data_IF_197880257944
#
_entry.id   IF_197880257944
#
_cell.length_a   1.000
_cell.length_b   1.000
_cell.length_c   1.000
_cell.angle_alpha   90.00
_cell.angle_beta   90.00
_cell.angle_gamma   90.00
#
_symmetry.space_group_name_H-M   'P 1'
#
loop_
_entity.id
_entity.type
_entity.pdbx_description
1 polymer ?
#
# COMPACT_ATOMS: atom_id res chain seq x y z
N UNK A 1 -11.20 19.48 -21.89
CA UNK A 1 -11.70 19.59 -20.32
C UNK A 1 -10.55 18.68 -19.34
N UNK A 2 -10.45 19.79 -18.79
CA UNK A 2 -9.28 19.34 -17.43
C UNK A 2 -10.25 18.14 -17.01
N UNK A 3 -9.11 16.90 -16.83
CA UNK A 3 -9.44 15.79 -16.12
C UNK A 3 -9.70 15.79 -14.62
N UNK A 4 -10.68 16.26 -13.60
CA UNK A 4 -10.73 15.97 -12.01
C UNK A 4 -10.43 15.00 -11.21
N UNK A 5 -9.81 15.30 -10.42
CA UNK A 5 -9.35 14.35 -9.21
C UNK A 5 -10.82 14.29 -8.63
N UNK A 6 -10.87 12.83 -8.48
CA UNK A 6 -12.57 12.66 -7.71
C UNK A 6 -12.07 12.14 -6.23
N UNK A 7 -11.97 12.56 -5.01
CA UNK A 7 -12.04 11.55 -3.97
C UNK A 7 -12.99 10.56 -3.98
N UNK A 8 -12.07 9.35 -3.34
CA UNK A 8 -12.78 7.88 -3.32
C UNK A 8 -13.06 7.82 -2.03
N UNK A 9 -14.49 7.78 -1.13
CA UNK A 9 -14.41 7.21 0.40
C UNK A 9 -15.10 6.05 0.55
N UNK A 10 -16.25 5.56 -0.49
CA UNK A 10 -17.02 3.94 -0.50
C UNK A 10 -15.68 3.17 -0.13
N UNK A 11 -16.12 2.24 0.66
CA UNK A 11 -15.04 1.24 0.78
C UNK A 11 -15.46 0.24 -0.47
N UNK A 12 -16.67 -0.05 -0.67
CA UNK A 12 -16.86 -1.11 -1.39
C UNK A 12 -16.40 -1.09 -2.69
N UNK A 13 -16.04 0.82 -3.12
CA UNK A 13 -15.36 0.48 -4.42
C UNK A 13 -13.84 0.41 -4.36
N UNK A 14 -13.52 0.36 -3.07
CA UNK A 14 -11.61 -0.07 -2.53
C UNK A 14 -11.56 -1.49 -2.86
N UNK A 15 -12.00 -2.00 -2.39
CA UNK A 15 -11.85 -3.87 -2.32
C UNK A 15 -11.74 -4.35 -3.89
N UNK A 16 -10.63 -4.90 -3.89
CA UNK A 16 -9.86 -5.77 -4.58
C UNK A 16 -8.28 -5.71 -4.84
N UNK A 17 -7.85 -5.85 -6.20
CA UNK A 17 -6.63 -5.81 -6.18
C UNK A 17 -6.20 -4.52 -6.69
N UNK A 18 -5.21 -3.79 -5.91
CA UNK A 18 -3.65 -2.73 -6.17
C UNK A 18 -2.28 -3.16 -6.73
N UNK A 19 -1.84 -2.26 -7.53
CA UNK A 19 -0.39 -2.49 -7.76
C UNK A 19 0.72 -1.28 -6.91
N UNK A 20 1.21 -1.85 -6.01
CA UNK A 20 2.06 -0.78 -5.18
C UNK A 20 2.76 -0.73 -5.26
N UNK A 21 3.93 0.26 -4.82
CA UNK A 21 4.96 0.53 -4.74
C UNK A 21 5.08 1.30 -3.18
N UNK A 22 6.14 0.46 -2.29
CA UNK A 22 6.33 0.83 -1.11
C UNK A 22 7.86 1.40 -0.52
N UNK A 23 8.17 2.84 -0.33
CA UNK A 23 9.61 3.10 -0.17
C UNK A 23 9.14 3.56 1.15
N UNK A 24 10.70 2.36 1.62
CA UNK A 24 10.94 2.83 2.97
C UNK A 24 12.22 3.83 3.11
N UNK A 25 12.02 4.16 4.36
CA UNK A 25 13.55 5.24 4.89
C UNK A 25 13.74 6.35 3.52
N UNK A 26 12.32 7.04 3.28
CA UNK A 26 12.52 8.01 2.30
C UNK A 26 13.56 9.11 2.04
N UNK A 27 13.94 9.23 3.46
CA UNK A 27 14.80 10.41 4.04
C UNK A 27 16.03 9.90 3.73
N UNK A 28 16.58 8.39 3.91
CA UNK A 28 17.71 7.41 3.97
C UNK A 28 18.67 7.92 5.43
N UNK A 29 17.61 8.50 6.34
CA UNK A 29 18.15 8.28 7.66
C UNK A 29 18.67 6.85 8.28
N UNK A 30 18.37 5.35 8.34
CA UNK A 30 18.21 4.11 8.71
C UNK A 30 18.77 3.19 8.25
N UNK A 31 17.83 2.60 7.20
CA UNK A 31 18.55 1.62 5.93
C UNK A 31 19.05 2.05 4.48
N UNK A 32 18.71 3.46 4.42
CA UNK A 32 18.94 3.85 3.47
C UNK A 32 17.54 3.36 2.56
N UNK A 33 16.89 4.23 1.51
CA UNK A 33 16.27 3.84 0.92
C UNK A 33 16.13 2.90 -0.15
N UNK A 34 14.95 2.30 -0.01
CA UNK A 34 14.30 0.97 -0.05
C UNK A 34 13.19 1.28 -1.02
N UNK A 35 12.83 0.65 -2.08
CA UNK A 35 11.81 0.40 -2.78
C UNK A 35 11.65 -1.13 -2.79
N UNK A 36 10.12 -1.34 -2.43
CA UNK A 36 9.51 -2.55 -2.85
C UNK A 36 8.19 -2.57 -4.28
N UNK A 37 7.84 -3.45 -4.66
CA UNK A 37 7.34 -3.53 -6.06
C UNK A 37 6.30 -4.46 -5.28
N UNK A 38 4.76 -4.83 -5.45
CA UNK A 38 3.77 -5.41 -4.65
C UNK A 38 2.49 -5.43 -5.21
N UNK A 39 1.45 -6.46 -5.56
CA UNK A 39 0.17 -6.47 -5.56
C UNK A 39 -0.38 -6.20 -3.62
N UNK A 40 -1.08 -5.90 -3.56
CA UNK A 40 -2.09 -5.55 -2.86
C UNK A 40 -3.65 -5.87 -2.82
N UNK A 41 -3.91 -7.23 -2.27
CA UNK A 41 -5.79 -7.67 -2.36
C UNK A 41 -6.01 -6.84 -0.90
N UNK A 42 -6.76 -6.09 -0.72
CA UNK A 42 -8.30 -5.22 -0.23
C UNK A 42 -9.06 -6.56 0.14
N UNK A 43 -9.56 -7.54 0.64
CA UNK A 43 -10.60 -8.68 0.42
C UNK A 43 -11.46 -8.10 1.84
N UNK A 44 -12.51 -9.29 1.89
CA UNK A 44 -13.48 -8.46 2.48
C UNK A 44 -14.45 -7.84 2.02
N UNK A 45 -15.01 -7.14 3.62
CA UNK A 45 -16.28 -6.05 4.09
C UNK A 45 -15.78 -4.80 5.03
N UNK A 46 -15.70 -3.93 5.58
CA UNK A 46 -15.58 -3.15 6.51
C UNK A 46 -15.77 -4.04 7.85
N UNK A 47 -14.83 -3.49 8.37
CA UNK A 47 -14.74 -4.50 10.18
C UNK A 47 -14.80 -6.23 10.15
N UNK A 48 -14.72 -6.71 8.40
CA UNK A 48 -14.47 -7.94 8.65
C UNK A 48 -13.36 -8.99 7.67
N UNK A 49 -12.55 -7.56 7.06
CA UNK A 49 -11.87 -7.71 5.60
C UNK A 49 -9.93 -8.25 6.21
N UNK A 50 -9.30 -8.35 5.08
CA UNK A 50 -8.00 -8.57 5.46
C UNK A 50 -6.87 -7.68 4.50
N UNK A 51 -5.84 -7.41 4.56
CA UNK A 51 -4.96 -6.87 3.66
C UNK A 51 -4.26 -8.22 2.92
N UNK A 52 -3.55 -8.27 1.93
CA UNK A 52 -2.74 -9.57 1.40
C UNK A 52 -1.63 -8.54 0.36
N UNK A 53 -0.85 -8.63 1.12
CA UNK A 53 0.58 -8.20 0.38
C UNK A 53 1.34 -9.63 -0.44
N UNK A 54 1.46 -9.29 -2.13
CA UNK A 54 1.93 -10.60 -2.45
C UNK A 54 3.12 -9.92 -3.44
N UNK A 55 4.12 -10.00 -2.79
CA UNK A 55 6.07 -9.35 -3.39
C UNK A 55 5.98 -9.68 -4.66
N UNK A 56 6.69 -8.88 -5.19
CA UNK A 56 7.20 -8.77 -6.57
C UNK A 56 8.50 -8.90 -6.45
N UNK A 57 9.40 -7.16 -5.85
CA UNK A 57 10.67 -6.78 -6.22
C UNK A 57 11.28 -6.05 -5.54
N UNK A 58 11.92 -5.85 -4.65
CA UNK A 58 12.84 -5.24 -3.93
C UNK A 58 14.05 -4.17 -4.80
N UNK A 59 14.40 -3.21 -4.36
CA UNK A 59 15.61 -2.75 -5.04
C UNK A 59 16.09 -2.00 -3.84
N UNK A 60 17.34 -2.18 -3.18
CA UNK A 60 18.67 -1.47 -1.84
C UNK A 60 19.49 -0.98 -3.24
N UNK A 61 19.42 0.37 -3.07
CA UNK A 61 20.47 1.15 -4.11
C UNK A 61 20.44 0.86 -5.27
N UNK A 62 21.38 0.13 -5.89
CA UNK A 62 22.01 -0.98 -7.33
C UNK A 62 21.72 -2.28 -6.72
N UNK A 63 21.61 -2.91 -6.11
CA UNK A 63 21.18 -3.83 -5.92
C UNK A 63 19.46 -4.29 -6.16
N UNK A 64 19.21 -5.62 -6.90
CA UNK A 64 17.52 -5.94 -7.81
C UNK A 64 17.57 -6.94 -6.70
N UNK A 65 16.01 -7.33 -5.78
CA UNK A 65 15.88 -8.59 -5.21
C UNK A 65 14.81 -8.87 -5.50
N UNK A 66 14.57 -10.23 -6.33
CA UNK A 66 13.32 -10.95 -6.69
C UNK A 66 13.00 -11.69 -5.36
N UNK A 67 11.37 -11.15 -5.21
CA UNK A 67 10.65 -11.25 -4.21
C UNK A 67 9.68 -12.29 -4.57
N UNK A 68 9.50 -12.60 -5.72
CA UNK A 68 8.53 -13.37 -6.31
C UNK A 68 7.65 -14.80 -5.45
N UNK A 69 8.96 -15.53 -4.73
CA UNK A 69 8.80 -16.52 -4.16
C UNK A 69 8.17 -16.43 -2.37
N UNK A 70 8.55 -14.95 -2.11
CA UNK A 70 8.41 -14.63 -0.86
C UNK A 70 6.87 -15.09 -0.49
N UNK A 71 6.93 -15.38 0.89
CA UNK A 71 5.48 -16.09 1.33
C UNK A 71 4.09 -14.35 1.68
N UNK A 72 3.42 -14.65 0.99
CA UNK A 72 2.48 -13.11 1.32
C UNK A 72 2.12 -13.35 3.02
N UNK A 73 2.65 -11.55 2.92
CA UNK A 73 1.88 -11.01 4.62
C UNK A 73 0.29 -10.85 4.20
N UNK A 74 -0.16 -11.57 5.33
CA UNK A 74 -1.50 -10.90 5.59
C UNK A 74 -1.72 -10.09 6.78
N UNK A 75 -2.40 -8.83 6.62
CA UNK A 75 -2.23 -7.82 7.87
C UNK A 75 -4.10 -7.78 8.24
N UNK A 76 -4.56 -7.96 9.29
CA UNK A 76 -5.50 -7.04 9.94
C UNK A 76 -6.12 -5.91 9.30
N UNK A 77 -7.53 -5.39 8.97
CA UNK A 77 -7.35 -3.72 8.68
C UNK A 77 -8.32 -3.94 9.17
N UNK A 78 -8.73 -1.88 9.65
CA UNK A 78 -9.82 -1.24 10.23
C UNK A 78 -10.01 -0.47 9.52
N UNK A 79 -11.04 0.18 8.82
CA UNK A 79 -11.52 1.06 8.22
C UNK A 79 -12.57 2.25 8.81
N UNK A 80 -11.31 3.05 8.90
CA UNK A 80 -12.40 4.06 10.08
C UNK A 80 -11.99 5.99 9.21
N UNK A 81 -13.21 6.59 9.11
CA UNK A 81 -13.02 7.88 9.14
C UNK A 81 -12.63 8.33 7.52
N UNK A 82 -12.62 7.67 6.86
CA UNK A 82 -11.87 7.50 5.42
C UNK A 82 -10.84 6.79 5.30
N UNK A 83 -10.14 6.38 6.03
CA UNK A 83 -8.59 5.45 6.19
C UNK A 83 -8.60 4.37 6.55
N UNK A 84 -7.85 3.67 5.91
CA UNK A 84 -7.73 2.31 6.15
C UNK A 84 -6.13 1.88 6.71
N UNK A 85 -6.85 1.54 7.82
CA UNK A 85 -5.37 0.85 8.39
C UNK A 85 -5.20 -0.53 8.81
N UNK A 86 -4.15 -1.11 8.10
CA UNK A 86 -3.81 -2.20 8.36
C UNK A 86 -2.84 -2.89 9.76
N UNK A 87 -2.47 -3.76 10.33
CA UNK A 87 -2.11 -4.39 11.39
C UNK A 87 -1.76 -5.62 11.09
N UNK A 88 -0.47 -5.96 11.99
CA UNK A 88 0.41 -7.41 12.46
C UNK A 88 1.84 -7.51 12.38
N UNK A 89 2.29 -7.67 11.32
CA UNK A 89 4.45 -7.62 11.04
C UNK A 89 4.72 -6.19 10.65
N UNK A 90 3.54 -5.38 10.27
CA UNK A 90 3.78 -3.96 9.85
C UNK A 90 2.33 -2.88 10.20
N UNK A 91 2.78 -1.80 10.01
CA UNK A 91 1.31 -1.07 9.97
C UNK A 91 1.38 -0.34 8.95
N UNK A 92 0.03 -0.34 7.71
CA UNK A 92 -0.38 -0.03 6.88
C UNK A 92 -1.62 1.68 7.23
N UNK A 93 -1.50 2.83 7.21
CA UNK A 93 -2.25 3.90 6.90
C UNK A 93 -2.26 4.31 5.20
N UNK A 94 -3.41 4.36 4.97
CA UNK A 94 -3.66 4.62 3.55
C UNK A 94 -5.55 5.54 3.96
N UNK A 95 -4.71 6.70 3.69
CA UNK A 95 -6.02 8.08 4.14
C UNK A 95 -6.46 8.82 2.79
N UNK A 96 -5.86 8.72 1.46
CA UNK A 96 -6.25 9.46 0.59
C UNK A 96 -6.00 7.98 -0.75
N UNK A 97 -8.00 8.44 -1.35
CA UNK A 97 -8.42 7.55 -2.36
C UNK A 97 -8.97 8.48 -3.41
N UNK A 98 -8.45 8.29 -4.27
CA UNK A 98 -8.45 9.33 -5.90
C UNK A 98 -9.12 8.45 -7.06
N UNK A 99 -10.21 9.20 -7.96
CA UNK A 99 -10.21 8.38 -9.30
C UNK A 99 -9.59 9.67 -9.93
N UNK A 100 -8.38 9.48 -10.98
CA UNK A 100 -8.44 10.55 -11.87
C UNK A 100 -8.01 9.35 -13.00
N UNK A 101 -8.84 9.93 -14.76
CA UNK A 101 -8.31 9.70 -16.10
C UNK A 101 -8.70 7.96 -15.96
N UNK A 102 -9.48 7.21 -15.86
CA UNK A 102 -10.06 6.08 -15.50
C UNK A 102 -9.64 5.11 -14.51
N UNK A 103 -8.63 5.49 -13.95
CA UNK A 103 -7.86 4.82 -12.94
C UNK A 103 -7.91 5.18 -11.21
N UNK A 104 -8.24 4.20 -10.53
CA UNK A 104 -8.07 4.57 -8.80
C UNK A 104 -6.70 4.72 -8.69
N UNK A 105 -6.52 6.04 -7.39
CA UNK A 105 -5.00 6.08 -7.15
C UNK A 105 -5.47 5.68 -5.22
N UNK A 106 -3.90 5.67 -4.36
CA UNK A 106 -4.21 5.51 -3.38
C UNK A 106 -2.75 6.05 -2.61
N UNK A 107 -2.37 7.27 -1.62
CA UNK A 107 -1.45 6.87 -0.92
C UNK A 107 -1.61 6.93 0.50
N UNK A 108 -0.43 6.94 1.13
CA UNK A 108 -0.26 6.66 2.74
C UNK A 108 1.03 6.61 3.46
N UNK A 109 1.04 5.76 4.38
CA UNK A 109 2.33 5.53 5.02
C UNK A 109 2.43 4.13 5.24
N UNK A 110 3.58 3.45 5.78
CA UNK A 110 3.73 2.13 6.15
C UNK A 110 4.97 2.21 7.22
N UNK A 111 5.15 1.49 8.23
CA UNK A 111 5.85 1.84 9.43
C UNK A 111 6.04 0.34 9.89
N UNK A 112 7.62 -0.51 9.87
CA UNK A 112 8.37 -1.66 9.86
C UNK A 112 8.04 -2.29 11.12
N UNK A 113 7.96 -3.45 11.41
CA UNK A 113 8.18 -3.83 13.18
C UNK A 113 9.84 -3.19 13.70
N UNK A 114 10.43 -2.76 13.36
CA UNK A 114 12.11 -2.02 13.63
C UNK A 114 11.56 -0.74 13.71
N UNK A 115 10.26 -0.26 13.57
CA UNK A 115 9.96 1.41 13.33
C UNK A 115 10.48 2.09 12.11
N UNK A 116 10.91 1.75 11.54
CA UNK A 116 11.09 2.40 9.97
C UNK A 116 9.91 2.64 9.19
N UNK A 117 9.87 4.30 8.74
CA UNK A 117 9.11 4.70 8.38
C UNK A 117 9.50 4.56 6.67
N UNK A 118 8.15 4.51 6.32
CA UNK A 118 7.86 5.02 4.80
C UNK A 118 6.77 5.37 4.16
N UNK A 119 6.63 5.39 2.57
CA UNK A 119 5.32 5.54 2.16
C UNK A 119 4.83 4.69 1.23
N UNK A 120 3.41 4.90 0.83
CA UNK A 120 3.19 3.53 0.51
C UNK A 120 2.36 4.42 -0.77
N UNK A 121 1.80 3.99 -2.18
CA UNK A 121 1.91 4.72 -3.18
C UNK A 121 1.29 3.30 -4.42
N UNK A 122 -0.55 3.65 -4.91
CA UNK A 122 -1.15 2.31 -4.97
C UNK A 122 -1.28 2.44 -6.13
N UNK A 123 -1.90 1.96 -7.18
CA UNK A 123 -3.05 2.39 -8.35
C UNK A 123 -3.84 0.83 -8.97
N UNK A 124 -5.01 0.85 -9.33
CA UNK A 124 -5.99 0.11 -9.67
C UNK A 124 -6.42 0.56 -10.70
N UNK A 125 -6.46 0.27 -12.18
CA UNK A 125 -6.76 0.69 -13.19
C UNK A 125 -8.27 0.30 -13.35
#
# INVERSE_FOLDING_TARGET
MQASVTEEKDFDNLAGGWKCLFIYDPEGKDTGRLYDFLNLTLSGAEGNGCIILDWSHMYAGNQSIDETDMEDTVLNMDWKDGTLYGYGPMNLSINQFYYHQGAQYAVGTITLADGTEGLAAMIRP
#
